data_IF_824193036663
#
_entry.id   IF_824193036663
#
_cell.length_a   1.000
_cell.length_b   1.000
_cell.length_c   1.000
_cell.angle_alpha   90.00
_cell.angle_beta   90.00
_cell.angle_gamma   90.00
#
_symmetry.space_group_name_H-M   'P 1'
#
loop_
_entity.id
_entity.type
_entity.pdbx_description
1 polymer ?
#
# COMPACT_ATOMS: atom_id res chain seq x y z
N UNK A 1 26.00 0.02 -9.73
CA UNK A 1 25.32 -0.44 -10.59
C UNK A 1 24.12 0.23 -10.49
N UNK A 2 23.86 0.63 -11.58
CA UNK A 2 22.25 1.62 -11.44
C UNK A 2 20.91 -0.09 -10.97
N UNK A 3 20.50 0.72 -9.91
CA UNK A 3 19.50 -0.46 -8.90
C UNK A 3 18.15 -0.74 -9.77
N UNK A 4 18.01 -0.31 -10.72
CA UNK A 4 16.50 -0.30 -11.17
C UNK A 4 16.75 -0.51 -12.83
N UNK A 5 17.70 -1.39 -13.31
CA UNK A 5 17.62 -1.89 -14.31
C UNK A 5 16.67 -3.21 -14.84
N UNK A 6 16.10 -3.67 -14.09
CA UNK A 6 15.27 -4.91 -14.08
C UNK A 6 13.73 -4.11 -13.51
N UNK A 7 13.41 -2.88 -13.77
CA UNK A 7 12.35 -2.26 -13.26
C UNK A 7 11.96 -1.49 -12.00
N UNK A 8 11.17 -1.19 -11.46
CA UNK A 8 11.12 -0.30 -10.40
C UNK A 8 9.16 0.03 -9.65
N UNK A 9 9.35 -0.37 -8.65
CA UNK A 9 7.96 0.36 -7.55
C UNK A 9 8.00 0.93 -7.31
N UNK A 10 6.90 1.73 -7.59
CA UNK A 10 6.77 3.14 -7.05
C UNK A 10 5.82 2.87 -5.47
N UNK A 11 5.77 3.42 -4.82
CA UNK A 11 4.73 3.27 -3.50
C UNK A 11 4.64 4.37 -2.82
N UNK A 12 3.70 4.78 -3.14
CA UNK A 12 2.56 6.26 -2.91
C UNK A 12 3.14 7.22 -3.45
N UNK A 13 3.62 7.38 -4.46
CA UNK A 13 4.31 8.13 -5.77
C UNK A 13 3.44 7.41 -7.15
N UNK A 14 2.77 8.10 -7.99
CA UNK A 14 2.45 9.55 -7.73
C UNK A 14 1.22 9.19 -6.54
N UNK A 15 0.83 10.44 -5.42
CA UNK A 15 -0.08 10.66 -4.93
C UNK A 15 -1.52 11.83 -5.39
N UNK A 16 -1.12 13.00 -6.69
CA UNK A 16 -2.15 13.74 -7.30
C UNK A 16 -1.83 13.13 -8.69
N UNK A 17 -3.04 13.60 -9.38
CA UNK A 17 -3.22 13.44 -10.82
C UNK A 17 -2.38 14.04 -11.54
N UNK A 18 -2.32 15.10 -10.95
CA UNK A 18 -1.04 16.51 -11.50
C UNK A 18 0.40 15.95 -11.38
N UNK A 19 0.60 15.13 -10.80
CA UNK A 19 2.02 14.25 -10.10
C UNK A 19 1.88 12.98 -11.21
N UNK A 20 1.26 12.72 -11.22
CA UNK A 20 1.07 11.47 -12.17
C UNK A 20 1.33 11.76 -13.49
N UNK A 21 0.80 13.04 -14.19
CA UNK A 21 0.91 13.92 -14.98
C UNK A 21 2.44 13.91 -15.56
N UNK A 22 3.47 14.42 -15.19
CA UNK A 22 4.65 14.82 -14.56
C UNK A 22 5.30 13.85 -14.70
N UNK A 23 5.17 12.41 -13.48
CA UNK A 23 5.92 11.30 -13.65
C UNK A 23 5.48 10.50 -15.46
N UNK A 24 4.45 10.16 -15.85
CA UNK A 24 4.37 9.72 -16.93
C UNK A 24 5.11 9.85 -18.48
N UNK A 25 5.18 11.18 -17.79
CA UNK A 25 5.93 12.21 -19.43
C UNK A 25 7.61 11.90 -19.03
N UNK A 26 7.83 11.80 -17.87
CA UNK A 26 9.20 12.14 -17.16
C UNK A 26 9.78 10.25 -17.96
N UNK A 27 8.62 9.32 -17.43
CA UNK A 27 9.33 8.30 -17.52
C UNK A 27 8.69 8.00 -19.16
N UNK A 28 8.25 8.42 -20.22
CA UNK A 28 7.66 8.17 -21.42
C UNK A 28 9.18 8.53 -21.65
N UNK A 29 9.55 9.88 -21.88
CA UNK A 29 10.77 10.42 -22.28
C UNK A 29 11.85 9.57 -22.13
N UNK A 30 12.12 8.65 -20.80
CA UNK A 30 13.27 8.04 -20.69
C UNK A 30 13.26 7.10 -21.49
N UNK A 31 12.13 6.20 -22.01
CA UNK A 31 11.96 4.61 -22.41
C UNK A 31 11.37 3.98 -21.17
N UNK A 32 11.39 4.67 -20.70
CA UNK A 32 10.84 3.10 -19.73
C UNK A 32 9.20 3.76 -18.47
N UNK A 33 8.07 3.53 -19.49
CA UNK A 33 7.15 3.66 -19.42
C UNK A 33 6.42 2.60 -17.93
N UNK A 34 5.57 3.82 -17.36
CA UNK A 34 4.73 2.90 -16.33
C UNK A 34 4.03 1.66 -17.25
N UNK A 35 3.72 0.52 -16.61
CA UNK A 35 2.89 -0.58 -17.12
C UNK A 35 1.74 -0.77 -16.17
N UNK A 36 1.93 -0.94 -15.36
CA UNK A 36 0.70 -0.81 -14.32
C UNK A 36 0.93 0.44 -13.30
N UNK A 37 -0.48 0.48 -12.64
CA UNK A 37 -0.86 1.36 -11.66
C UNK A 37 -1.79 0.67 -10.78
N UNK A 38 -1.46 -0.29 -9.34
CA UNK A 38 -2.11 -1.29 -8.51
C UNK A 38 -2.68 0.02 -7.36
N UNK A 39 -4.22 -0.45 -7.84
CA UNK A 39 -5.13 0.28 -6.45
C UNK A 39 -5.74 -0.73 -5.58
N UNK A 40 -5.07 -0.73 -4.32
CA UNK A 40 -5.17 -1.68 -3.13
C UNK A 40 -6.63 -1.05 -2.30
N UNK A 41 -7.73 -2.07 -2.72
CA UNK A 41 -9.02 -1.66 -1.84
C UNK A 41 -9.27 -2.89 -0.80
N UNK A 42 -9.69 -2.14 0.35
CA UNK A 42 -10.51 -2.78 1.26
C UNK A 42 -11.09 -2.33 2.23
N UNK A 43 -12.71 -2.87 2.02
CA UNK A 43 -13.38 -2.42 3.24
C UNK A 43 -13.33 -1.75 4.50
N UNK A 44 -13.83 -0.26 4.70
CA UNK A 44 -13.24 0.93 5.47
C UNK A 44 -13.23 -0.15 7.08
N UNK A 45 -13.92 -1.06 7.74
CA UNK A 45 -13.91 -1.65 8.93
C UNK A 45 -13.41 -2.56 9.27
N UNK A 46 -12.53 -2.84 7.90
CA UNK A 46 -10.99 -4.24 7.60
C UNK A 46 -10.16 -3.38 8.13
N UNK A 47 -9.75 -1.65 7.55
CA UNK A 47 -8.49 -1.19 7.36
C UNK A 47 -8.91 -0.82 9.08
N UNK A 48 -10.01 -0.27 9.89
CA UNK A 48 -10.33 -0.21 10.79
C UNK A 48 -8.95 -1.04 11.88
N UNK A 49 -10.15 -2.35 11.52
CA UNK A 49 -9.30 -3.71 12.24
C UNK A 49 -8.04 -3.59 12.83
N UNK A 50 -7.41 -3.79 11.07
CA UNK A 50 -6.09 -3.58 11.15
C UNK A 50 -5.19 -2.80 11.85
N UNK A 51 -5.76 -1.42 12.16
CA UNK A 51 -5.11 0.12 12.73
C UNK A 51 -5.49 -0.55 14.21
N UNK A 52 -6.37 -1.15 14.93
CA UNK A 52 -6.53 -1.62 16.23
C UNK A 52 -5.93 -2.38 16.34
N UNK A 53 -5.54 -3.75 15.97
CA UNK A 53 -5.14 -4.70 15.84
C UNK A 53 -3.47 -4.62 16.15
N UNK A 54 -2.76 -3.25 15.45
CA UNK A 54 -1.52 -3.24 15.26
C UNK A 54 -0.49 -2.98 16.17
N UNK A 55 0.51 -3.72 16.24
CA UNK A 55 1.74 -3.57 17.40
C UNK A 55 2.67 -3.46 16.82
N UNK A 56 3.56 -2.49 17.31
CA UNK A 56 4.93 -1.95 17.02
C UNK A 56 6.12 -2.08 17.54
N UNK A 57 7.02 -2.33 17.46
CA UNK A 57 8.00 -1.99 18.22
C UNK A 57 8.94 -0.98 17.60
N UNK A 58 9.03 -0.22 19.06
CA UNK A 58 9.53 1.08 18.81
C UNK A 58 11.00 1.51 18.10
N UNK A 59 11.60 0.51 19.10
CA UNK A 59 12.90 0.80 18.35
C UNK A 59 13.37 0.57 17.44
N UNK A 60 12.22 -0.05 16.48
CA UNK A 60 12.88 -0.86 15.29
C UNK A 60 11.89 -0.85 13.99
N UNK A 61 10.91 0.11 14.17
CA UNK A 61 9.62 0.22 13.15
C UNK A 61 8.90 -1.15 13.19
N UNK A 62 9.42 -2.48 13.38
CA UNK A 62 9.05 -3.90 13.24
C UNK A 62 7.42 -3.68 13.61
N UNK A 63 6.88 -4.38 13.19
CA UNK A 63 5.04 -4.34 12.58
C UNK A 63 4.64 -5.88 12.87
N UNK A 64 4.18 -5.59 14.17
CA UNK A 64 3.22 -7.15 14.18
C UNK A 64 1.30 -7.07 14.32
N UNK A 65 0.75 -7.76 14.51
CA UNK A 65 -0.58 -7.45 14.09
C UNK A 65 -0.95 -8.63 14.88
N UNK A 66 -2.35 -8.81 16.12
CA UNK A 66 -2.71 -9.06 17.07
C UNK A 66 -3.49 -10.83 16.84
N UNK A 67 -3.85 -10.84 15.48
CA UNK A 67 -4.50 -12.12 14.69
C UNK A 67 -3.95 -12.27 13.33
N UNK A 68 -3.58 -10.78 12.47
CA UNK A 68 -3.51 -11.35 11.20
C UNK A 68 -1.54 -11.50 11.14
N UNK A 69 -1.02 -11.24 12.41
CA UNK A 69 0.99 -11.42 12.78
C UNK A 69 1.18 -10.99 13.83
N UNK A 70 0.74 -12.41 14.43
CA UNK A 70 0.98 -12.20 15.81
C UNK A 70 2.53 -12.24 16.26
N UNK A 71 3.27 -11.88 17.33
CA UNK A 71 4.47 -11.98 17.69
C UNK A 71 4.54 -13.21 18.31
N UNK A 72 5.72 -14.06 18.15
CA UNK A 72 6.38 -15.42 18.78
C UNK A 72 5.67 -15.57 20.15
N UNK A 73 5.53 -14.45 21.01
CA UNK A 73 5.22 -14.18 22.63
C UNK A 73 4.84 -13.12 22.16
N UNK A 74 3.64 -12.96 23.18
CA UNK A 74 2.68 -12.17 23.34
C UNK A 74 3.27 -10.71 23.71
N UNK A 75 3.06 -9.54 22.93
CA UNK A 75 3.59 -8.32 23.69
C UNK A 75 5.06 -8.05 23.32
N UNK A 76 5.75 -9.44 22.68
CA UNK A 76 7.07 -9.30 22.37
C UNK A 76 7.71 -8.99 20.77
N UNK A 77 8.60 -8.74 20.67
CA UNK A 77 9.29 -8.25 19.54
C UNK A 77 10.24 -9.36 19.31
N UNK A 78 10.03 -10.63 18.01
CA UNK A 78 10.56 -11.70 18.01
C UNK A 78 12.50 -11.56 17.90
N UNK A 79 12.91 -10.30 18.19
CA UNK A 79 14.14 -10.52 17.66
C UNK A 79 14.78 -9.77 18.34
N UNK A 80 14.38 -8.88 19.69
CA UNK A 80 15.23 -8.40 20.65
C UNK A 80 14.35 -9.15 22.08
N UNK A 81 12.91 -9.28 21.62
CA UNK A 81 12.41 -9.81 23.20
C UNK A 81 11.74 -8.39 23.96
N UNK A 82 12.09 -7.24 23.50
CA UNK A 82 11.48 -5.77 23.67
C UNK A 82 9.90 -5.84 23.91
N UNK A 83 9.37 -5.18 24.47
CA UNK A 83 7.79 -4.48 24.64
C UNK A 83 7.22 -3.91 23.26
N UNK A 84 6.75 -4.68 23.01
CA UNK A 84 5.35 -4.36 21.71
C UNK A 84 4.74 -3.32 22.35
N UNK A 85 4.66 -1.83 21.47
CA UNK A 85 3.77 -0.83 21.77
C UNK A 85 2.70 -0.86 20.99
N UNK A 86 1.29 -0.40 21.11
CA UNK A 86 0.20 -0.31 20.65
C UNK A 86 0.07 1.39 20.27
N UNK A 87 0.01 1.80 19.39
CA UNK A 87 -0.11 3.03 18.77
C UNK A 87 -1.86 3.36 19.36
N UNK A 88 -1.87 4.41 19.73
CA UNK A 88 -3.13 5.25 20.20
C UNK A 88 -3.95 5.51 18.36
N UNK A 89 -4.87 5.06 18.61
CA UNK A 89 -5.72 5.12 17.52
C UNK A 89 -6.85 6.68 17.33
N UNK A 90 -6.99 7.64 16.94
CA UNK A 90 -8.05 8.30 16.59
C UNK A 90 -8.30 8.20 15.50
N UNK A 91 -10.19 7.36 15.95
CA UNK A 91 -10.78 6.77 14.67
C UNK A 91 -11.67 7.54 13.93
N UNK A 92 -11.94 8.75 14.71
CA UNK A 92 -12.35 9.97 13.82
C UNK A 92 -11.78 11.00 12.66
N UNK A 93 -10.27 10.82 13.14
CA UNK A 93 -9.27 11.15 12.22
C UNK A 93 -8.89 10.40 11.52
N UNK A 94 -8.97 9.23 11.33
CA UNK A 94 -8.53 8.11 10.41
C UNK A 94 -9.70 8.31 9.51
N UNK A 95 -10.99 7.97 9.86
CA UNK A 95 -11.91 8.26 9.39
C UNK A 95 -11.81 9.11 7.94
N UNK A 96 -11.83 9.99 8.67
CA UNK A 96 -11.55 11.48 7.80
C UNK A 96 -10.24 11.40 6.64
N UNK A 97 -9.55 10.88 6.93
CA UNK A 97 -7.91 10.49 6.28
C UNK A 97 -8.41 9.75 5.04
N UNK A 98 -9.25 8.61 5.59
CA UNK A 98 -9.65 7.42 4.27
C UNK A 98 -10.68 8.25 3.61
N UNK A 99 -11.66 9.01 3.95
CA UNK A 99 -12.53 9.91 3.11
C UNK A 99 -11.83 10.61 2.27
N UNK A 100 -10.74 11.61 2.55
CA UNK A 100 -9.73 12.52 1.97
C UNK A 100 -8.90 11.68 0.69
N UNK A 101 -8.80 10.58 0.92
CA UNK A 101 -7.41 9.40 0.09
C UNK A 101 -8.51 8.99 -1.00
N UNK A 102 -9.39 8.12 -0.33
CA UNK A 102 -10.91 7.92 -1.75
C UNK A 102 -11.24 8.90 -2.68
N UNK A 103 -11.40 9.84 -1.94
CA UNK A 103 -11.53 11.12 -3.15
C UNK A 103 -10.29 11.65 -3.66
N UNK A 104 -9.72 11.91 -3.58
CA UNK A 104 -7.81 11.99 -4.21
C UNK A 104 -7.64 10.57 -4.75
N UNK A 105 -7.62 9.90 -4.30
CA UNK A 105 -7.56 8.28 -5.09
C UNK A 105 -8.65 8.26 -5.90
N UNK A 106 -9.79 8.65 -6.23
CA UNK A 106 -10.81 8.45 -7.52
C UNK A 106 -10.05 9.03 -8.25
N UNK A 107 -9.45 10.41 -8.49
CA UNK A 107 -8.91 10.83 -9.40
C UNK A 107 -7.84 10.40 -10.23
N UNK A 108 -7.02 9.92 -9.30
CA UNK A 108 -5.84 9.26 -9.91
C UNK A 108 -6.34 7.76 -10.38
N UNK A 109 -7.13 7.24 -9.73
CA UNK A 109 -7.82 5.80 -10.66
C UNK A 109 -7.87 6.16 -11.86
N UNK A 110 -8.88 7.78 -12.00
CA UNK A 110 -9.05 7.47 -13.09
C UNK A 110 -8.62 8.36 -14.33
N UNK A 111 -7.06 8.85 -13.40
CA UNK A 111 -5.91 9.00 -14.81
C UNK A 111 -5.36 7.62 -15.14
N UNK A 112 -5.23 6.98 -14.33
CA UNK A 112 -4.19 6.01 -15.06
C UNK A 112 -5.58 4.91 -15.38
N UNK A 113 -6.51 4.98 -15.58
CA UNK A 113 -7.61 3.81 -16.45
C UNK A 113 -7.91 4.60 -17.68
N UNK A 114 -7.93 6.00 -17.76
CA UNK A 114 -7.80 6.61 -19.17
C UNK A 114 -6.42 6.61 -20.03
N UNK A 115 -5.51 5.69 -19.44
CA UNK A 115 -3.89 5.02 -19.50
C UNK A 115 -4.56 4.04 -19.89
N UNK A 116 -4.92 3.05 -19.49
CA UNK A 116 -5.70 1.78 -19.75
C UNK A 116 -4.26 0.92 -18.42
N UNK A 117 -3.69 1.51 -17.32
CA UNK A 117 -2.79 0.92 -16.87
C UNK A 117 -3.34 0.78 -15.01
N UNK A 118 -4.38 1.51 -15.09
CA UNK A 118 -5.32 1.20 -13.30
C UNK A 118 -5.64 -0.26 -13.46
N UNK A 119 -5.09 -0.66 -12.36
CA UNK A 119 -5.46 -2.38 -11.64
C UNK A 119 -5.89 -2.05 -10.89
N UNK A 120 -7.37 -2.08 -10.38
CA UNK A 120 -7.92 -2.21 -8.86
C UNK A 120 -7.58 -3.98 -8.59
N UNK A 121 -7.07 -3.55 -6.71
CA UNK A 121 -6.96 -5.24 -6.25
C UNK A 121 -7.47 -5.36 -5.36
N UNK A 122 -8.97 -5.95 -4.61
CA UNK A 122 -8.79 -6.67 -3.88
C UNK A 122 -7.94 -6.94 -2.30
N UNK A 123 -7.91 -5.53 -1.60
CA UNK A 123 -7.03 -5.70 -0.61
C UNK A 123 -7.31 -6.69 0.59
N UNK A 124 -8.40 -7.13 0.74
CA UNK A 124 -9.29 -7.72 2.02
C UNK A 124 -8.61 -8.90 2.66
N UNK A 125 -7.95 -9.85 1.73
CA UNK A 125 -7.43 -11.39 2.10
C UNK A 125 -6.21 -10.77 3.12
N UNK A 126 -5.77 -12.10 3.39
CA UNK A 126 -4.50 -12.53 3.98
C UNK A 126 -3.56 -12.06 3.03
N UNK A 127 -2.01 -11.61 3.67
CA UNK A 127 -0.90 -10.64 3.30
C UNK A 127 -0.63 -11.77 1.83
N UNK A 128 -0.82 -12.86 1.73
CA UNK A 128 -0.19 -14.21 0.95
C UNK A 128 -1.57 -13.88 -0.46
N UNK A 129 -2.73 -13.89 -0.37
CA UNK A 129 -3.82 -13.99 -1.14
C UNK A 129 -3.40 -12.46 -1.71
N UNK A 130 -3.08 -11.31 -1.60
CA UNK A 130 -3.23 -10.17 -1.93
C UNK A 130 -1.65 -10.07 -2.44
N UNK A 131 -0.96 -10.60 -1.77
CA UNK A 131 0.64 -10.75 -2.86
C UNK A 131 0.09 -11.24 -4.10
N UNK A 132 -0.30 -12.37 -3.90
CA UNK A 132 -0.85 -12.90 -5.40
C UNK A 132 -1.42 -12.51 -6.39
N UNK A 133 -2.74 -12.11 -5.90
CA UNK A 133 -3.32 -10.63 -7.03
C UNK A 133 -2.83 -9.36 -6.91
N UNK A 134 -1.82 -8.77 -6.29
CA UNK A 134 -1.03 -8.44 -7.32
C UNK A 134 -0.17 -8.82 -7.75
N UNK A 135 0.62 -9.68 -7.98
CA UNK A 135 1.68 -10.65 -8.62
C UNK A 135 0.80 -10.76 -10.40
N UNK A 136 -0.10 -10.92 -9.86
CA UNK A 136 -1.57 -11.34 -11.42
C UNK A 136 -1.68 -10.33 -12.15
N UNK A 137 -2.20 -9.16 -11.22
CA UNK A 137 -2.59 -7.79 -11.68
C UNK A 137 -1.34 -7.08 -12.19
N UNK A 138 -0.14 -6.72 -11.58
CA UNK A 138 1.27 -6.50 -12.63
C UNK A 138 1.46 -7.10 -13.76
N UNK A 139 1.08 -8.32 -13.98
CA UNK A 139 1.56 -8.61 -15.16
C UNK A 139 0.78 -8.14 -16.43
N UNK A 140 2.05 -7.52 -17.51
CA UNK A 140 1.38 -6.91 -18.33
C UNK A 140 -0.08 -7.86 -19.22
N UNK A 141 -0.77 -7.29 -19.30
CA UNK A 141 -1.98 -7.36 -20.40
C UNK A 141 -1.70 -8.60 -21.72
N UNK A 142 -2.48 -9.46 -22.14
CA UNK A 142 -1.91 -10.03 -23.40
C UNK A 142 -1.78 -8.58 -24.47
#
# INVERSE_FOLDING_TARGET
>A
RPQCRRGFVLEGLPATAAQAQTLSEALERRGTPLEAALFLEAPEEQLLQRCRGRLVHEASGRRYHEELKPPAEEGRDDVTGEALARPALDEAKLRGGMEAYRRDGSLLQEFFRRKGLARPVSAGGSPEEVAAACGEAAQKGP
#
